data_IF_949003585433
#
_entry.id   IF_949003585433
#
_cell.length_a   1.000
_cell.length_b   1.000
_cell.length_c   1.000
_cell.angle_alpha   90.00
_cell.angle_beta   90.00
_cell.angle_gamma   90.00
#
_symmetry.space_group_name_H-M   'P 1'
#
loop_
_entity.id
_entity.type
_entity.pdbx_description
1 polymer ?
#
# COMPACT_ATOMS: atom_id res chain seq x y z
N UNK A 1 -1.81 25.36 13.84
CA UNK A 1 -0.31 24.83 13.65
C UNK A 1 0.11 23.36 14.20
N UNK A 2 -0.07 22.78 15.07
CA UNK A 2 -0.01 21.21 15.28
C UNK A 2 -1.36 20.27 14.45
N UNK A 3 -2.64 20.45 14.35
CA UNK A 3 -3.37 19.62 13.66
C UNK A 3 -3.24 19.36 12.00
N UNK A 4 -3.16 20.17 11.58
CA UNK A 4 -2.41 20.67 10.39
C UNK A 4 -0.71 19.54 10.11
N UNK A 5 -0.12 19.54 10.83
CA UNK A 5 1.20 18.59 10.94
C UNK A 5 0.81 16.89 11.01
N UNK A 6 -0.04 17.06 12.17
CA UNK A 6 -1.17 15.72 12.38
C UNK A 6 -1.57 15.06 10.98
N UNK A 7 -2.35 15.61 9.94
CA UNK A 7 -3.39 15.61 9.26
C UNK A 7 -1.94 15.15 7.98
N UNK A 8 -0.75 16.43 7.59
CA UNK A 8 0.04 16.21 6.56
C UNK A 8 1.04 14.50 6.96
N UNK A 9 1.00 14.05 8.72
CA UNK A 9 2.18 13.29 9.02
C UNK A 9 1.26 11.68 8.72
N UNK A 10 0.19 12.14 9.24
CA UNK A 10 -0.91 11.01 8.91
C UNK A 10 -0.82 10.58 7.46
N UNK A 11 -1.16 11.44 6.83
CA UNK A 11 -1.51 11.47 5.19
C UNK A 11 -0.53 10.61 4.12
N UNK A 12 0.64 10.91 4.65
CA UNK A 12 2.14 10.82 4.17
C UNK A 12 2.05 9.38 4.32
N UNK A 13 1.98 8.87 6.26
CA UNK A 13 2.09 7.84 6.46
C UNK A 13 0.99 6.78 5.46
N UNK A 14 -0.10 6.97 5.24
CA UNK A 14 -1.19 5.59 4.70
C UNK A 14 -0.83 5.66 3.38
N UNK A 15 -0.35 7.27 2.68
CA UNK A 15 0.49 6.73 1.11
C UNK A 15 0.85 5.98 1.12
N UNK A 16 2.05 5.87 1.81
CA UNK A 16 3.11 5.45 2.01
C UNK A 16 2.99 3.52 1.85
N UNK A 17 2.66 3.49 3.19
CA UNK A 17 1.78 1.93 3.37
C UNK A 17 0.77 1.35 2.18
N UNK A 18 0.31 2.33 1.47
CA UNK A 18 -0.78 1.47 0.72
C UNK A 18 0.25 1.38 -1.19
N UNK A 19 1.28 1.28 -0.76
CA UNK A 19 2.75 1.28 -1.74
C UNK A 19 3.99 0.18 -1.06
N UNK A 20 3.71 0.40 -0.16
CA UNK A 20 5.14 -0.23 0.51
C UNK A 20 4.85 -1.39 1.95
N UNK A 21 5.86 -1.98 2.49
CA UNK A 21 5.72 -2.72 3.34
C UNK A 21 4.96 -4.10 3.76
N UNK A 22 4.43 -4.75 1.95
CA UNK A 22 3.78 -6.33 2.17
C UNK A 22 4.83 -7.12 2.39
N UNK A 23 4.62 -8.33 2.74
CA UNK A 23 5.54 -9.38 3.21
C UNK A 23 6.05 -9.96 1.59
N UNK A 24 4.95 -9.62 0.61
CA UNK A 24 5.10 -10.39 -0.47
C UNK A 24 5.42 -8.70 -1.76
N UNK A 25 6.84 -8.69 -1.81
CA UNK A 25 7.49 -7.79 -2.47
C UNK A 25 6.15 -7.22 -3.66
N UNK A 26 5.96 -5.90 -3.86
CA UNK A 26 4.85 -5.66 -5.29
C UNK A 26 6.06 -4.88 -6.72
N UNK A 27 5.68 -5.88 -7.56
CA UNK A 27 6.36 -5.46 -8.64
C UNK A 27 6.41 -3.41 -9.07
N UNK A 28 7.02 -3.41 -9.35
CA UNK A 28 7.22 -1.97 -10.48
C UNK A 28 7.16 -2.45 -11.80
N UNK A 29 6.71 -2.16 -12.74
CA UNK A 29 6.56 -1.96 -14.05
C UNK A 29 6.98 -0.55 -14.82
N UNK A 30 7.74 -0.92 -15.58
CA UNK A 30 8.01 0.24 -16.57
C UNK A 30 7.97 -0.35 -18.45
N UNK A 31 7.86 0.99 -19.37
CA UNK A 31 7.80 0.74 -20.58
C UNK A 31 6.54 -0.18 -20.67
N UNK A 32 6.82 -0.93 -21.54
CA UNK A 32 5.92 -1.71 -22.18
C UNK A 32 5.24 -3.03 -21.00
N UNK A 33 5.60 -3.22 -19.97
CA UNK A 33 4.99 -3.99 -18.69
C UNK A 33 4.04 -3.32 -18.40
N UNK A 34 4.23 -2.31 -18.03
CA UNK A 34 3.12 -1.09 -17.16
C UNK A 34 1.96 -1.12 -17.71
N UNK A 35 0.84 -1.14 -17.31
CA UNK A 35 -0.83 -0.73 -17.42
C UNK A 35 -1.20 -0.64 -16.79
N UNK A 36 -2.67 0.55 -16.45
CA UNK A 36 -3.06 0.89 -15.59
C UNK A 36 -3.86 -0.30 -14.34
N UNK A 37 -3.86 -1.73 -15.16
CA UNK A 37 -4.53 -2.51 -14.52
C UNK A 37 -3.69 -3.07 -13.61
N UNK A 38 -2.10 -3.03 -14.23
CA UNK A 38 -0.92 -3.70 -13.61
C UNK A 38 -0.82 -2.75 -12.07
N UNK A 39 -0.53 -1.48 -12.55
CA UNK A 39 -0.05 -0.68 -11.67
C UNK A 39 -1.06 -0.26 -10.26
N UNK A 40 -2.50 -0.30 -10.87
CA UNK A 40 -3.76 -0.79 -9.23
C UNK A 40 -3.26 -2.04 -8.82
N UNK A 41 -3.08 -2.84 -9.48
CA UNK A 41 -2.81 -4.38 -8.49
C UNK A 41 -1.48 -4.37 -8.09
N UNK A 42 -0.60 -3.08 -8.18
CA UNK A 42 0.46 -3.25 -6.79
C UNK A 42 0.16 -1.93 -5.87
N UNK A 43 -0.63 -1.70 -5.71
CA UNK A 43 -1.30 -1.09 -4.13
C UNK A 43 -1.55 -1.77 -3.55
N UNK A 44 -1.85 -1.71 -1.76
CA UNK A 44 -2.30 -2.90 -1.04
C UNK A 44 -3.59 -2.17 -0.39
N UNK A 45 -4.45 -2.84 0.54
CA UNK A 45 -5.38 -2.34 0.98
C UNK A 45 -4.97 -2.99 2.35
N UNK A 46 -5.67 -2.14 3.21
CA UNK A 46 -4.88 -1.76 4.70
C UNK A 46 -6.32 -0.97 5.64
N UNK A 47 -6.16 -2.24 6.90
CA UNK A 47 -7.10 -1.85 7.56
C UNK A 47 -6.62 -1.10 8.87
N UNK A 48 -7.33 0.00 8.71
CA UNK A 48 -7.38 1.20 9.90
C UNK A 48 -7.68 0.81 11.23
N UNK A 49 -8.39 0.05 11.49
CA UNK A 49 -9.28 -0.22 12.79
C UNK A 49 -10.78 0.20 12.81
N UNK A 50 -10.52 1.21 13.68
CA UNK A 50 -12.58 2.09 14.08
C UNK A 50 -12.29 3.46 13.38
N UNK A 51 -10.82 3.37 12.36
CA UNK A 51 -11.38 4.76 12.07
C UNK A 51 -11.05 4.89 10.09
N UNK A 52 -11.22 3.63 9.92
CA UNK A 52 -11.51 3.23 8.54
C UNK A 52 -12.48 4.12 8.16
N UNK A 53 -13.67 4.21 8.33
CA UNK A 53 -14.87 4.78 7.97
C UNK A 53 -14.68 6.68 8.29
N UNK A 54 -14.01 6.64 9.39
CA UNK A 54 -13.60 8.73 9.48
C UNK A 54 -12.66 8.76 7.76
N UNK A 55 -12.08 8.11 7.77
CA UNK A 55 -10.96 7.86 6.55
C UNK A 55 -12.10 7.57 5.52
N UNK A 56 -13.56 7.51 5.01
CA UNK A 56 -13.88 7.09 3.63
C UNK A 56 -13.51 5.79 3.13
N UNK A 57 -12.82 5.16 3.81
CA UNK A 57 -12.44 3.49 3.59
C UNK A 57 -11.51 3.74 2.66
N UNK A 58 -10.66 4.89 3.00
CA UNK A 58 -9.49 4.95 2.17
C UNK A 58 -8.60 3.60 2.33
N UNK A 59 -8.83 2.52 2.90
CA UNK A 59 -8.06 1.18 3.38
C UNK A 59 -8.30 0.24 1.82
N UNK A 60 -9.24 0.46 1.15
CA UNK A 60 -9.85 -0.11 0.16
C UNK A 60 -9.08 0.13 -1.17
N UNK A 61 -8.29 0.56 -1.25
CA UNK A 61 -6.89 1.19 -1.99
C UNK A 61 -6.88 1.01 -3.38
N UNK A 62 -7.12 -0.39 -3.69
CA UNK A 62 -6.83 -1.56 -4.60
C UNK A 62 -7.97 -1.15 -5.64
N UNK A 63 -9.15 -1.16 -5.56
CA UNK A 63 -10.56 -0.92 -5.77
C UNK A 63 -10.75 0.78 -6.33
N UNK A 64 -10.44 1.26 -5.14
CA UNK A 64 -9.82 2.99 -5.08
C UNK A 64 -9.29 3.53 -6.36
N UNK A 65 -8.68 2.37 -6.20
CA UNK A 65 -7.06 2.74 -7.60
C UNK A 65 -7.82 2.38 -8.95
N UNK A 66 -8.34 1.25 -9.17
CA UNK A 66 -8.85 -0.03 -10.37
C UNK A 66 -10.22 1.18 -10.62
N UNK A 67 -11.32 1.90 -9.91
CA UNK A 67 -12.20 2.46 -10.10
C UNK A 67 -12.73 3.84 -9.24
N UNK A 68 -11.77 4.84 -9.60
CA UNK A 68 -11.96 5.76 -8.87
C UNK A 68 -13.35 6.11 -9.19
N UNK A 69 -13.93 6.31 -9.81
CA UNK A 69 -15.53 6.61 -9.93
C UNK A 69 -16.45 6.39 -8.73
N UNK A 70 -15.71 5.07 -8.22
CA UNK A 70 -16.91 4.17 -7.02
C UNK A 70 -16.80 5.03 -6.03
N UNK A 71 -18.24 5.89 -5.36
CA UNK A 71 -18.00 6.90 -4.00
C UNK A 71 -17.60 5.76 -3.40
N UNK A 72 -16.49 6.81 -2.12
CA UNK A 72 -16.30 5.89 -1.07
C UNK A 72 -16.95 5.11 -0.18
N UNK A 73 -18.45 5.43 0.30
CA UNK A 73 -19.28 4.73 0.75
C UNK A 73 -19.62 3.53 -0.11
N UNK A 74 -19.40 3.06 -0.68
CA UNK A 74 -19.33 1.46 -2.23
C UNK A 74 -18.16 0.62 -1.72
N UNK A 75 -17.04 1.60 -1.61
CA UNK A 75 -15.94 0.74 -1.81
C UNK A 75 -15.35 -0.73 -1.24
N UNK A 76 -16.15 -0.69 0.08
CA UNK A 76 -16.03 -2.00 0.47
C UNK A 76 -17.03 -2.96 0.17
N UNK A 77 -18.02 -2.99 -0.21
CA UNK A 77 -19.07 -3.66 -0.74
C UNK A 77 -18.46 -4.15 -2.42
N UNK A 78 -17.94 -3.30 -3.51
CA UNK A 78 -16.53 -3.41 -4.55
C UNK A 78 -15.58 -3.94 -4.10
N UNK A 79 -15.27 -4.05 -2.95
CA UNK A 79 -13.88 -4.65 -2.71
C UNK A 79 -14.20 -6.16 -2.52
N UNK A 80 -15.02 -6.32 -1.69
CA UNK A 80 -15.75 -7.81 -1.48
C UNK A 80 -16.44 -8.49 -2.46
N UNK A 81 -17.13 -7.71 -3.36
CA UNK A 81 -17.55 -8.43 -5.05
C UNK A 81 -16.10 -8.26 -6.21
N UNK A 82 -15.33 -7.46 -5.68
CA UNK A 82 -14.15 -8.09 -6.63
C UNK A 82 -13.11 -8.90 -6.08
N UNK A 83 -12.87 -9.43 -4.87
CA UNK A 83 -12.20 -10.43 -4.27
C UNK A 83 -11.82 -11.57 -4.96
N UNK A 84 -12.84 -12.72 -5.44
CA UNK A 84 -13.15 -13.16 -6.16
C UNK A 84 -12.71 -13.02 -7.61
N UNK A 85 -12.89 -12.42 -7.86
CA UNK A 85 -12.39 -11.72 -9.48
C UNK A 85 -11.30 -11.54 -9.50
N UNK A 86 -10.56 -10.83 -8.71
CA UNK A 86 -8.92 -10.65 -8.51
C UNK A 86 -8.23 -11.99 -7.63
N UNK A 87 -8.54 -12.84 -7.38
CA UNK A 87 -7.89 -14.30 -6.82
C UNK A 87 -7.13 -13.90 -5.81
N UNK A 88 -5.69 -14.81 -6.63
CA UNK A 88 -4.22 -14.45 -6.35
C UNK A 88 -3.77 -13.24 -6.27
N UNK A 89 -4.14 -12.39 -6.98
CA UNK A 89 -3.41 -11.10 -7.21
C UNK A 89 -4.00 -10.42 -5.91
N UNK A 90 -5.57 -10.23 -5.32
CA UNK A 90 -5.33 -9.70 -3.86
C UNK A 90 -4.53 -10.06 -3.04
N UNK A 91 -4.17 -9.44 -1.92
CA UNK A 91 -3.47 -9.56 -1.05
C UNK A 91 -4.58 -9.24 0.10
N UNK A 92 -5.18 -9.67 0.74
CA UNK A 92 -5.82 -9.66 2.09
C UNK A 92 -5.29 -8.42 3.15
N UNK A 93 -5.85 -7.53 3.68
CA UNK A 93 -5.08 -6.79 4.51
C UNK A 93 -5.31 -7.39 5.97
N UNK A 94 -4.21 -7.56 6.84
CA UNK A 94 -3.89 -7.90 8.43
C UNK A 94 -4.74 -6.72 9.04
N UNK A 95 -6.07 -7.50 9.39
CA UNK A 95 -7.05 -7.54 10.59
C UNK A 95 -6.35 -6.30 11.54
N UNK A 96 -6.71 -5.33 12.09
CA UNK A 96 -6.79 -4.59 12.70
C UNK A 96 -7.32 -4.80 14.75
N UNK A 97 -6.76 -4.48 15.28
CA UNK A 97 -7.78 -4.08 16.61
C UNK A 97 -8.16 -2.54 16.64
N UNK A 98 -8.93 -2.36 17.56
CA UNK A 98 -9.32 -0.95 17.46
C UNK A 98 -8.47 0.10 16.98
N UNK A 99 -7.00 0.05 17.21
CA UNK A 99 -6.05 1.21 16.76
C UNK A 99 -5.19 -0.14 15.50
N UNK A 100 -4.57 0.94 14.18
CA UNK A 100 -3.42 0.41 13.37
C UNK A 100 -2.40 0.13 13.71
N UNK A 101 -2.02 -0.29 14.91
CA UNK A 101 -0.75 -1.09 15.83
C UNK A 101 -0.06 -1.49 14.64
N UNK A 102 -0.62 -2.44 14.34
CA UNK A 102 0.28 -3.49 13.11
C UNK A 102 0.94 -2.62 12.29
N UNK A 103 0.31 -1.81 11.93
CA UNK A 103 1.33 -0.90 10.64
C UNK A 103 2.13 -0.12 11.07
N UNK A 104 2.48 -0.17 12.10
CA UNK A 104 3.81 0.36 12.39
C UNK A 104 4.32 -1.05 12.16
N UNK A 105 4.65 -1.94 12.53
CA UNK A 105 4.90 -2.96 12.39
C UNK A 105 5.86 -3.49 10.47
N UNK A 106 4.26 -3.01 9.52
CA UNK A 106 4.68 -2.87 8.40
C UNK A 106 5.76 -1.72 8.01
N UNK A 107 5.61 -0.23 8.21
CA UNK A 107 6.51 0.75 8.51
C UNK A 107 7.75 0.65 8.65
N UNK A 108 8.10 0.22 10.06
CA UNK A 108 9.50 0.18 10.39
C UNK A 108 9.94 -1.28 9.26
N UNK A 109 9.24 -2.12 8.97
CA UNK A 109 9.92 -3.26 8.00
C UNK A 109 10.21 -2.85 7.08
N UNK A 110 9.16 -2.30 6.14
CA UNK A 110 9.81 -1.69 5.11
C UNK A 110 10.47 -0.49 4.61
N UNK A 111 10.86 0.62 5.58
CA UNK A 111 11.30 1.72 6.05
C UNK A 111 13.27 0.97 5.99
N UNK A 112 13.19 -0.57 6.32
CA UNK A 112 14.58 -1.13 6.06
C UNK A 112 15.17 -1.85 5.03
N UNK A 113 13.91 -2.09 3.71
CA UNK A 113 13.87 -3.04 3.28
C UNK A 113 13.20 -2.69 1.44
N UNK A 114 12.65 -1.04 1.68
CA UNK A 114 12.08 -0.92 0.70
C UNK A 114 12.82 0.72 0.04
N UNK A 115 14.15 0.52 0.00
CA UNK A 115 14.94 1.47 -0.38
C UNK A 115 14.76 2.39 -1.63
N UNK A 116 15.04 1.11 -2.67
CA UNK A 116 15.28 1.71 -3.88
C UNK A 116 14.71 0.88 -4.80
N UNK A 117 14.63 1.27 -6.33
CA UNK A 117 14.43 0.15 -7.34
C UNK A 117 15.61 -0.03 -8.00
N UNK A 118 15.94 -1.26 -8.52
CA UNK A 118 17.08 -1.28 -9.73
C UNK A 118 16.81 -0.06 -10.88
N UNK A 119 17.80 0.17 -11.61
CA UNK A 119 17.82 1.24 -13.05
C UNK A 119 17.34 0.47 -14.04
N UNK A 120 17.97 -0.81 -14.14
CA UNK A 120 17.49 -1.45 -14.82
C UNK A 120 16.28 -2.85 -14.72
N UNK A 121 16.01 -3.22 -15.95
CA UNK A 121 15.13 -4.42 -16.06
C UNK A 121 13.75 -3.47 -16.32
N UNK A 122 12.82 -4.45 -16.62
CA UNK A 122 11.29 -3.97 -17.03
C UNK A 122 10.27 -4.56 -15.93
N UNK A 123 10.14 -5.35 -15.55
CA UNK A 123 9.86 -5.35 -13.96
C UNK A 123 10.97 -5.36 -12.85
N UNK A 124 10.98 -4.61 -11.78
CA UNK A 124 11.70 -4.23 -10.62
C UNK A 124 10.72 -4.75 -9.48
N UNK A 125 11.58 -4.84 -8.14
CA UNK A 125 11.43 -4.69 -7.04
C UNK A 125 12.35 -4.24 -5.86
N UNK A 126 11.56 -3.65 -5.11
CA UNK A 126 12.00 -2.90 -4.20
C UNK A 126 13.27 -3.67 -3.34
N UNK A 127 14.37 -2.98 -2.88
CA UNK A 127 15.52 -3.41 -2.36
C UNK A 127 15.82 -2.83 -1.60
N UNK A 128 17.10 -3.16 -0.14
CA UNK A 128 17.40 -2.75 0.91
C UNK A 128 18.72 -2.18 0.28
N UNK A 129 19.23 -1.10 0.39
CA UNK A 129 20.70 -0.09 0.47
C UNK A 129 21.48 -0.61 1.46
N UNK A 130 22.50 -1.63 1.40
CA UNK A 130 22.99 -2.14 2.03
C UNK A 130 23.89 -0.93 2.74
N UNK A 131 24.06 0.36 2.11
CA UNK A 131 24.79 1.28 3.09
C UNK A 131 23.83 2.02 3.97
N UNK A 132 22.58 2.39 3.87
CA UNK A 132 21.67 2.46 5.06
C UNK A 132 21.54 1.26 5.91
N UNK A 133 21.52 0.13 6.03
CA UNK A 133 21.60 -0.99 7.09
C UNK A 133 22.67 -1.13 7.54
N UNK A 134 23.48 -0.35 7.47
CA UNK A 134 24.99 -0.43 8.45
C UNK A 134 26.27 -1.58 8.12
N UNK A 135 25.92 -2.11 6.93
CA UNK A 135 26.34 -3.12 6.60
C UNK A 135 27.61 -2.69 5.49
N UNK A 136 28.96 -2.34 6.49
CA UNK A 136 30.26 -1.21 6.15
C UNK A 136 30.37 -2.64 4.83
N UNK A 137 31.00 -2.63 3.79
CA UNK A 137 31.41 -3.41 3.00
C UNK A 137 32.92 -3.69 3.31
#
# INVERSE_FOLDING_TARGET
>A
GIPYWIFVMWLDFVTYLHHHGHQDKLPWYRGKEWSYLRGGLTTLDRDYGWINNIHHDIGTHVIHHLFPQIPHYHLVEATEAAQPVLGEYYREPKNSGPLPLHLLGSLIKSMKQDHFVSDTGDVVYYEADPKLNGQRT
#
